data_IF_029483227837
#
_entry.id   IF_029483227837
#
_cell.length_a   1.000
_cell.length_b   1.000
_cell.length_c   1.000
_cell.angle_alpha   90.00
_cell.angle_beta   90.00
_cell.angle_gamma   90.00
#
_symmetry.space_group_name_H-M   'P 1'
#
loop_
_entity.id
_entity.type
_entity.pdbx_description
1 polymer ?
#
# COMPACT_ATOMS: atom_id res chain seq x y z
N UNK A 1 24.22 4.32 -3.63
CA UNK A 1 23.06 5.19 -4.09
C UNK A 1 22.40 5.38 -2.89
N UNK A 2 22.32 7.00 -3.16
CA UNK A 2 21.70 8.18 -1.60
C UNK A 2 19.94 7.49 -1.55
N UNK A 3 19.77 6.90 -0.69
CA UNK A 3 18.49 7.09 0.44
C UNK A 3 18.23 8.06 0.21
N UNK A 4 17.70 8.88 -0.33
CA UNK A 4 16.99 9.94 -0.45
C UNK A 4 15.89 9.66 1.00
N UNK A 5 15.64 10.17 1.89
CA UNK A 5 14.40 10.29 2.61
C UNK A 5 12.99 10.36 2.23
N UNK A 6 12.02 10.24 1.80
CA UNK A 6 10.83 11.03 1.38
C UNK A 6 11.01 12.73 1.50
N UNK A 7 11.03 13.22 0.53
CA UNK A 7 11.29 14.60 0.42
C UNK A 7 10.28 15.96 0.50
N UNK A 8 8.98 15.28 0.46
CA UNK A 8 7.71 16.24 0.40
C UNK A 8 6.15 15.06 0.47
N UNK A 9 5.89 15.73 1.32
CA UNK A 9 4.14 15.27 1.39
C UNK A 9 3.47 15.30 -0.03
N UNK A 10 3.33 14.01 -0.77
CA UNK A 10 2.40 13.99 -1.87
C UNK A 10 1.09 13.72 -1.25
N UNK A 11 0.30 15.28 -1.92
CA UNK A 11 -1.20 14.81 -1.64
C UNK A 11 -2.04 13.69 -2.81
N UNK A 12 -2.66 12.90 -2.37
CA UNK A 12 -3.06 11.90 -2.58
C UNK A 12 -5.03 12.21 -2.80
N UNK A 13 -5.48 12.31 -3.47
CA UNK A 13 -6.87 12.70 -3.68
C UNK A 13 -7.79 11.62 -4.35
N UNK A 14 -8.82 11.43 -3.11
CA UNK A 14 -9.67 9.70 -3.32
C UNK A 14 -11.14 10.21 -2.77
N UNK A 15 -11.77 9.72 -2.98
CA UNK A 15 -13.33 9.22 -1.86
C UNK A 15 -12.88 9.14 -0.52
N UNK A 16 -13.51 9.24 -0.09
CA UNK A 16 -13.27 9.22 1.98
C UNK A 16 -13.39 7.56 2.16
N UNK A 17 -14.82 7.34 1.05
CA UNK A 17 -14.98 5.84 1.27
C UNK A 17 -14.33 4.75 0.74
N UNK A 18 -13.64 5.08 -0.60
CA UNK A 18 -12.27 4.55 -0.94
C UNK A 18 -11.24 4.34 0.09
N UNK A 19 -11.17 5.61 0.74
CA UNK A 19 -9.95 5.81 2.16
C UNK A 19 -9.90 5.13 2.91
N UNK A 20 -11.13 4.85 3.33
CA UNK A 20 -11.74 3.87 4.58
C UNK A 20 -11.47 2.71 4.48
N UNK A 21 -12.23 2.18 3.19
CA UNK A 21 -12.18 1.10 2.67
C UNK A 21 -10.28 0.34 2.58
N UNK A 22 -9.55 1.59 1.82
CA UNK A 22 -7.93 0.94 1.91
C UNK A 22 -7.64 0.59 3.11
N UNK A 23 -8.09 1.32 4.33
CA UNK A 23 -7.46 1.24 5.51
C UNK A 23 -7.67 0.47 6.26
N UNK A 24 -9.06 -0.19 6.06
CA UNK A 24 -9.32 -1.42 6.37
C UNK A 24 -8.84 -2.67 5.62
N UNK A 25 -8.26 -2.54 4.58
CA UNK A 25 -7.89 -3.68 3.92
C UNK A 25 -6.14 -3.44 3.71
N UNK A 26 -5.27 -2.75 4.69
CA UNK A 26 -4.54 -2.61 5.20
C UNK A 26 -4.11 -3.48 6.50
N UNK A 27 -5.67 -2.88 7.42
CA UNK A 27 -5.77 -3.76 9.00
C UNK A 27 -5.42 -5.13 8.55
N UNK A 28 -6.58 -5.27 7.72
CA UNK A 28 -6.47 -7.18 7.37
C UNK A 28 -5.59 -7.52 6.81
N UNK A 29 -4.49 -7.06 5.97
CA UNK A 29 -3.49 -7.14 5.66
C UNK A 29 -2.56 -8.17 6.39
N UNK A 30 -1.16 -8.89 5.59
CA UNK A 30 -0.42 -9.80 6.42
C UNK A 30 0.82 -9.41 7.32
N UNK A 31 0.79 -8.14 7.09
CA UNK A 31 1.88 -7.54 7.67
C UNK A 31 1.54 -6.43 8.81
N UNK A 32 1.42 -6.91 9.94
CA UNK A 32 1.17 -6.20 11.00
C UNK A 32 1.84 -4.67 11.41
N UNK A 33 2.91 -4.27 10.90
CA UNK A 33 3.26 -3.20 10.77
C UNK A 33 3.27 -2.58 8.93
N UNK A 34 2.09 -3.05 8.86
CA UNK A 34 1.70 -2.06 7.94
C UNK A 34 0.99 -0.86 7.67
N UNK A 35 0.90 0.33 7.40
CA UNK A 35 0.20 1.28 7.25
C UNK A 35 -0.12 1.88 5.87
N UNK A 36 -0.89 2.51 5.64
CA UNK A 36 -1.66 3.41 4.69
C UNK A 36 -0.16 3.74 3.92
N UNK A 37 0.94 4.73 4.32
CA UNK A 37 1.84 5.21 3.54
C UNK A 37 2.71 3.78 3.47
N UNK A 38 3.42 3.12 3.90
CA UNK A 38 4.09 1.76 3.77
C UNK A 38 3.51 1.05 2.08
N UNK A 39 1.81 0.52 2.23
CA UNK A 39 1.46 0.07 1.47
C UNK A 39 1.20 0.67 -0.14
N UNK A 40 1.42 2.30 -0.03
CA UNK A 40 0.86 2.76 -1.48
C UNK A 40 2.56 3.43 -1.62
N UNK A 41 3.38 3.14 -0.94
CA UNK A 41 5.00 3.05 -1.32
C UNK A 41 5.24 2.22 -1.92
N UNK A 42 4.88 0.99 -1.36
CA UNK A 42 5.40 -0.62 -2.05
C UNK A 42 4.88 -0.70 -3.21
N UNK A 43 3.51 -0.12 -3.27
CA UNK A 43 2.62 -0.39 -4.56
C UNK A 43 3.57 0.39 -5.94
N UNK A 44 3.40 2.03 -5.54
CA UNK A 44 4.18 2.86 -6.31
C UNK A 44 5.74 2.06 -6.46
N UNK A 45 6.58 1.61 -5.74
CA UNK A 45 8.21 1.42 -6.40
C UNK A 45 7.29 -0.02 -7.28
N UNK A 46 6.84 -0.71 -6.86
CA UNK A 46 6.71 -1.66 -7.95
C UNK A 46 5.69 -1.53 -9.51
N UNK A 47 4.87 -0.52 -9.15
CA UNK A 47 4.63 0.09 -10.51
C UNK A 47 5.58 0.92 -11.04
N UNK A 48 6.23 1.47 -10.94
CA UNK A 48 7.62 2.06 -11.73
C UNK A 48 8.72 1.07 -12.01
N UNK A 49 8.27 0.14 -11.80
CA UNK A 49 9.80 -1.18 -11.80
C UNK A 49 10.77 -1.34 -11.42
N UNK A 50 10.57 -0.53 -9.62
CA UNK A 50 12.07 -0.62 -9.05
C UNK A 50 12.78 -1.76 -8.59
N UNK A 51 14.14 -2.07 -8.45
CA UNK A 51 14.61 -3.51 -8.36
C UNK A 51 14.30 -3.80 -7.10
N UNK A 52 13.95 -4.94 -6.93
CA UNK A 52 13.42 -5.47 -5.51
C UNK A 52 11.71 -5.08 -5.07
N UNK A 53 11.39 -4.43 -6.04
CA UNK A 53 9.63 -3.88 -5.19
C UNK A 53 9.45 -5.22 -5.90
N UNK A 54 8.28 -5.40 -4.82
CA UNK A 54 7.37 -6.46 -5.08
C UNK A 54 5.52 -5.65 -4.92
N UNK A 55 4.71 -6.23 -5.63
CA UNK A 55 3.48 -6.40 -5.32
C UNK A 55 2.98 -6.58 -3.71
N UNK A 56 2.36 -5.27 -3.16
CA UNK A 56 1.58 -5.55 -1.87
C UNK A 56 0.49 -7.13 -1.91
N UNK A 57 0.68 -7.84 -0.78
CA UNK A 57 -0.05 -8.51 -0.92
C UNK A 57 -1.65 -7.96 -0.57
N UNK A 58 -2.93 -8.50 -1.09
CA UNK A 58 -4.00 -8.24 -0.58
C UNK A 58 -4.50 -9.02 0.25
N UNK A 59 -4.75 -8.48 1.32
CA UNK A 59 -5.64 -9.37 2.59
C UNK A 59 -6.64 -10.43 1.84
N UNK A 60 -6.49 -11.87 1.92
CA UNK A 60 -7.51 -12.79 1.74
C UNK A 60 -8.56 -12.17 2.77
N UNK A 61 -9.92 -11.42 1.57
CA UNK A 61 -11.30 -11.65 1.86
C UNK A 61 -11.77 -12.94 2.41
N UNK A 62 -12.24 -13.83 3.47
CA UNK A 62 -12.67 -14.78 3.98
C UNK A 62 -13.55 -15.38 3.39
N UNK A 63 -13.83 -15.35 1.88
CA UNK A 63 -15.13 -15.35 0.97
C UNK A 63 -14.63 -15.59 -0.19
N UNK A 64 -13.75 -15.40 -0.98
CA UNK A 64 -13.22 -15.80 -2.52
C UNK A 64 -12.92 -17.62 -2.60
N UNK A 65 -13.62 -18.49 -2.13
CA UNK A 65 -13.86 -19.83 -2.13
C UNK A 65 -15.23 -20.38 -2.26
N UNK A 66 -16.30 -19.54 -3.46
CA UNK A 66 -16.93 -20.66 -3.96
C UNK A 66 -17.35 -20.12 -5.76
#
# INVERSE_FOLDING_TARGET
MANKAPTGLRRFRTTDELWERFGEAVERGPDPEADMSKVLRAFVRWYVGEPGAKLPERPQIAGDSE
#
